data_IF_597968962541
#
_entry.id   IF_597968962541
#
_cell.length_a   1.000
_cell.length_b   1.000
_cell.length_c   1.000
_cell.angle_alpha   90.00
_cell.angle_beta   90.00
_cell.angle_gamma   90.00
#
_symmetry.space_group_name_H-M   'P 1'
#
loop_
_entity.id
_entity.type
_entity.pdbx_description
1 polymer ?
#
# COMPACT_ATOMS: atom_id res chain seq x y z
N UNK A 1 -1.71 -17.81 0.29
CA UNK A 1 -1.29 -16.78 0.74
C UNK A 1 -1.86 -15.32 0.07
N UNK A 2 -2.22 -14.85 0.82
CA UNK A 2 -2.46 -13.74 0.40
C UNK A 2 -1.75 -12.14 0.37
N UNK A 3 -1.34 -11.16 -0.47
CA UNK A 3 -0.39 -10.19 -0.49
C UNK A 3 -1.23 -8.67 -0.28
N UNK A 4 -1.21 -8.27 0.79
CA UNK A 4 -2.39 -6.77 0.95
C UNK A 4 -1.22 -5.52 1.03
N UNK A 5 -1.96 -4.53 1.10
CA UNK A 5 -0.90 -3.16 1.14
C UNK A 5 -1.98 -2.83 2.15
N UNK A 6 -1.13 -2.39 3.13
CA UNK A 6 -1.38 -1.59 4.71
C UNK A 6 -1.46 -0.39 4.21
N UNK A 7 -2.54 0.50 3.86
CA UNK A 7 -2.19 2.42 4.06
C UNK A 7 -2.06 3.16 4.92
N UNK A 8 -1.39 3.96 4.94
CA UNK A 8 -1.30 4.57 6.24
C UNK A 8 -0.29 6.07 5.87
N UNK A 9 -1.12 7.28 7.20
CA UNK A 9 -0.51 8.09 6.87
C UNK A 9 1.31 8.33 6.94
N UNK A 10 1.56 9.99 7.21
CA UNK A 10 2.93 9.94 7.18
C UNK A 10 3.61 9.37 8.57
N UNK A 11 2.67 9.91 9.88
CA UNK A 11 3.02 9.59 11.26
C UNK A 11 2.77 8.07 11.46
N UNK A 12 2.65 7.30 10.61
CA UNK A 12 2.34 5.83 10.75
C UNK A 12 0.75 5.55 11.38
N UNK A 13 0.43 6.53 11.28
CA UNK A 13 -1.38 6.20 11.47
C UNK A 13 -2.04 5.52 10.70
N UNK A 14 -2.36 3.81 10.50
CA UNK A 14 -3.21 3.20 9.66
C UNK A 14 -4.72 3.15 9.17
N UNK A 15 -4.76 3.92 7.65
CA UNK A 15 -6.16 3.92 7.12
C UNK A 15 -6.78 3.17 6.67
N UNK A 16 -8.05 2.87 6.90
CA UNK A 16 -8.74 1.88 6.65
C UNK A 16 -8.89 1.79 5.08
N UNK A 17 -8.84 0.57 4.16
CA UNK A 17 -9.14 0.62 2.80
C UNK A 17 -10.38 1.11 2.63
N UNK A 18 -11.01 1.21 1.30
CA UNK A 18 -12.09 1.32 0.75
C UNK A 18 -12.30 0.73 -0.54
N UNK A 19 -12.97 0.39 -0.92
CA UNK A 19 -13.37 -0.33 -2.13
C UNK A 19 -12.54 -1.13 -2.67
N UNK A 20 -12.20 -0.82 -3.97
CA UNK A 20 -10.98 -0.92 -4.63
C UNK A 20 -9.55 -1.42 -3.59
N UNK A 21 -9.33 -0.65 -2.67
CA UNK A 21 -8.03 -0.25 -2.28
C UNK A 21 -8.21 -1.84 -0.99
N UNK A 22 -8.86 -2.34 -1.14
CA UNK A 22 -8.60 -3.96 -0.36
C UNK A 22 -8.37 -4.92 -0.91
N UNK A 23 -8.00 -4.61 -2.12
CA UNK A 23 -7.71 -5.87 -2.64
C UNK A 23 -6.18 -6.52 -2.59
N UNK A 24 -6.48 -7.90 -2.90
CA UNK A 24 -5.31 -9.23 -2.16
C UNK A 24 -4.74 -9.46 -3.41
N UNK A 25 -3.61 -9.89 -3.41
CA UNK A 25 -2.74 -9.99 -4.73
C UNK A 25 -2.35 -11.46 -3.99
N UNK A 26 -2.22 -12.45 -5.17
CA UNK A 26 -1.58 -13.94 -5.32
C UNK A 26 -0.03 -13.60 -5.27
N UNK A 27 0.57 -13.06 -5.58
CA UNK A 27 2.25 -13.00 -5.95
C UNK A 27 2.46 -11.45 -5.38
N UNK A 28 3.85 -11.23 -4.82
CA UNK A 28 4.47 -10.17 -4.57
C UNK A 28 4.20 -9.23 -5.70
N UNK A 29 5.02 -9.38 -6.75
CA UNK A 29 4.90 -8.92 -8.05
C UNK A 29 3.44 -8.38 -8.38
N UNK A 30 2.35 -9.01 -8.44
CA UNK A 30 1.04 -8.67 -8.59
C UNK A 30 0.74 -7.29 -7.83
N UNK A 31 0.99 -7.37 -6.26
CA UNK A 31 1.01 -6.53 -5.83
C UNK A 31 2.09 -5.29 -6.08
N UNK A 32 3.09 -5.51 -6.26
CA UNK A 32 4.06 -4.06 -6.63
C UNK A 32 3.65 -3.56 -8.17
N UNK A 33 2.94 -4.36 -8.71
CA UNK A 33 2.50 -4.10 -10.16
C UNK A 33 0.80 -2.95 -9.77
N UNK A 34 0.63 -3.26 -8.59
CA UNK A 34 -0.81 -2.75 -8.48
C UNK A 34 -0.39 -1.05 -8.24
N UNK A 35 0.83 -1.28 -7.21
CA UNK A 35 0.77 0.43 -6.08
C UNK A 35 1.62 1.10 -7.46
N UNK A 36 1.91 0.39 -8.15
CA UNK A 36 2.65 1.67 -9.20
C UNK A 36 1.77 2.29 -10.34
N UNK A 37 0.57 1.50 -10.44
CA UNK A 37 -0.61 2.04 -10.93
C UNK A 37 -1.22 3.00 -10.85
N UNK A 38 -1.29 2.57 -9.18
CA UNK A 38 -2.26 3.27 -8.27
C UNK A 38 -1.77 4.54 -7.31
N UNK A 39 -0.77 4.23 -6.89
CA UNK A 39 0.05 5.42 -5.72
C UNK A 39 -0.32 6.82 -6.01
N UNK A 40 -0.38 7.50 -7.36
CA UNK A 40 -0.59 9.41 -7.56
C UNK A 40 -2.01 8.93 -6.87
N UNK A 41 -3.44 8.16 -6.93
CA UNK A 41 -3.78 8.13 -6.76
C UNK A 41 -4.31 8.21 -5.21
N UNK A 42 -4.25 7.13 -4.37
CA UNK A 42 -3.67 7.04 -3.07
C UNK A 42 -2.84 8.08 -2.39
N UNK A 43 -2.00 9.03 -3.03
CA UNK A 43 -1.20 9.98 -2.38
C UNK A 43 -2.51 11.38 -2.21
N UNK A 44 -3.33 11.18 -3.58
CA UNK A 44 -4.16 12.19 -3.64
C UNK A 44 -5.67 12.41 -2.64
N UNK A 45 -5.67 10.85 -2.33
CA UNK A 45 -6.72 10.49 -1.12
C UNK A 45 -6.27 10.58 0.22
N UNK A 46 -4.69 11.18 0.02
CA UNK A 46 -4.23 11.33 1.58
C UNK A 46 -3.22 10.02 2.32
N UNK A 47 -3.33 9.08 1.60
CA UNK A 47 -2.10 7.73 1.68
C UNK A 47 -0.65 8.63 1.83
N UNK A 48 0.20 8.93 2.58
CA UNK A 48 1.06 8.93 2.44
C UNK A 48 2.23 8.04 2.53
N UNK A 49 1.99 6.62 2.51
CA UNK A 49 3.28 5.45 2.76
C UNK A 49 1.68 4.27 2.71
N UNK A 50 2.86 3.40 2.08
CA UNK A 50 2.25 1.91 2.35
C UNK A 50 3.14 0.99 2.70
N UNK A 51 2.82 -0.34 3.22
CA UNK A 51 3.66 -1.57 4.13
C UNK A 51 3.02 -2.72 3.20
N UNK A 52 3.73 -3.62 2.72
CA UNK A 52 3.49 -4.88 1.74
C UNK A 52 3.14 -5.92 2.76
N UNK A 53 2.06 -6.17 3.39
CA UNK A 53 1.65 -7.53 3.69
C UNK A 53 1.62 -9.18 3.33
N UNK A 54 2.41 -9.90 3.82
CA UNK A 54 2.27 -11.17 3.56
C UNK A 54 1.58 -12.01 4.12
N UNK A 55 0.01 -12.20 4.01
CA UNK A 55 -0.98 -13.40 5.08
C UNK A 55 -0.83 -12.30 6.13
N UNK A 56 -0.78 -10.67 6.33
CA UNK A 56 -0.88 -9.71 7.64
C UNK A 56 0.33 -9.52 8.19
N UNK A 57 1.49 -10.15 7.64
CA UNK A 57 2.76 -9.56 7.89
C UNK A 57 3.23 -8.79 7.60
N UNK A 58 3.71 -7.86 7.94
CA UNK A 58 4.73 -6.63 7.45
C UNK A 58 6.24 -7.68 6.72
N UNK A 59 5.95 -7.63 5.21
CA UNK A 59 7.15 -7.95 4.58
C UNK A 59 8.27 -7.24 4.01
N UNK A 60 7.36 -5.57 3.53
CA UNK A 60 8.01 -4.69 3.20
C UNK A 60 7.61 -3.08 3.38
N UNK A 61 8.26 -2.40 3.85
CA UNK A 61 8.03 -0.92 4.15
C UNK A 61 8.39 -0.75 5.23
N UNK A 62 7.61 0.32 5.99
CA UNK A 62 6.77 1.66 4.66
C UNK A 62 7.14 2.12 3.60
N UNK A 63 6.93 2.22 2.90
CA UNK A 63 7.18 2.54 1.81
C UNK A 63 6.59 4.42 1.13
N UNK A 64 7.78 5.40 1.44
CA UNK A 64 6.54 6.65 1.06
C UNK A 64 6.52 6.83 -0.36
N UNK A 65 5.04 7.31 -0.43
CA UNK A 65 4.36 7.29 -1.71
C UNK A 65 4.65 8.94 -2.09
N UNK A 66 5.48 9.88 -1.60
CA UNK A 66 5.99 10.75 -2.29
C UNK A 66 6.81 11.01 -2.95
N UNK A 67 7.16 11.78 -4.16
CA UNK A 67 8.44 11.72 -4.96
C UNK A 67 9.71 11.94 -4.10
N UNK A 68 10.53 11.60 -4.49
CA UNK A 68 11.61 11.94 -3.79
C UNK A 68 12.34 13.14 -4.36
N UNK A 69 13.20 14.29 -3.27
CA UNK A 69 13.40 15.26 -3.80
C UNK A 69 12.80 16.58 -3.22
#
# INVERSE_FOLDING_TARGET
MAWTWQLEKQDGTVIEPRGAEKETFSSQGDAESWIGENWRGLLESGVDQVTLLDDGRPEYGPMSLHPAG
#
